data_IF_447003394075
#
_entry.id   IF_447003394075
#
_cell.length_a   1.000
_cell.length_b   1.000
_cell.length_c   1.000
_cell.angle_alpha   90.00
_cell.angle_beta   90.00
_cell.angle_gamma   90.00
#
_symmetry.space_group_name_H-M   'P 1'
#
loop_
_entity.id
_entity.type
_entity.pdbx_description
1 polymer ?
#
# COMPACT_ATOMS: atom_id res chain seq x y z
N UNK A 1 0.37 7.56 -8.05
CA UNK A 1 -0.51 6.08 -7.49
C UNK A 1 -1.01 6.17 -6.32
N UNK A 2 -2.20 5.36 -5.58
CA UNK A 2 -2.56 5.09 -4.73
C UNK A 2 -3.34 3.70 -4.33
N UNK A 3 -2.26 3.45 -3.42
CA UNK A 3 -2.52 1.77 -2.67
C UNK A 3 -3.91 2.08 -1.98
N UNK A 4 -4.87 1.48 -2.08
CA UNK A 4 -6.58 1.68 -1.62
C UNK A 4 -6.45 0.52 -0.75
N UNK A 5 -6.46 -0.63 -1.07
CA UNK A 5 -6.13 -1.89 -0.60
C UNK A 5 -5.04 -2.97 -0.62
N UNK A 6 -4.82 -3.62 0.86
CA UNK A 6 -4.08 -5.24 0.48
C UNK A 6 -4.81 -5.94 0.69
N UNK A 7 -4.78 -7.26 -0.28
CA UNK A 7 -5.89 -8.02 -0.47
C UNK A 7 -5.51 -9.48 0.11
N UNK A 8 -5.66 -9.80 0.96
CA UNK A 8 -5.56 -11.38 1.97
C UNK A 8 -6.27 -12.48 1.55
N UNK A 9 -5.60 -12.65 0.06
CA UNK A 9 -5.73 -13.93 -0.84
C UNK A 9 -4.33 -15.21 -0.82
N UNK A 10 -4.54 -15.85 0.93
CA UNK A 10 -3.70 -16.75 1.32
C UNK A 10 -4.36 -17.71 1.19
N UNK A 11 -4.52 -18.50 0.12
CA UNK A 11 -4.98 -20.25 0.09
C UNK A 11 -4.32 -21.16 -0.47
N UNK A 12 -3.32 -21.65 -0.05
CA UNK A 12 -2.96 -22.96 -0.37
C UNK A 12 -1.47 -22.30 -1.71
N UNK A 13 0.00 -22.87 -1.14
CA UNK A 13 0.96 -23.62 -1.61
C UNK A 13 2.01 -22.16 -2.27
N UNK A 14 1.70 -20.77 -2.47
CA UNK A 14 2.57 -20.09 -3.13
C UNK A 14 2.47 -18.58 -2.38
N UNK A 15 3.61 -18.36 -2.11
CA UNK A 15 3.76 -16.64 -1.38
C UNK A 15 3.29 -15.49 -2.54
N UNK A 16 2.62 -14.99 -1.95
CA UNK A 16 2.09 -13.66 -2.75
C UNK A 16 1.66 -12.51 -1.91
N UNK A 17 1.49 -11.45 -2.38
CA UNK A 17 1.13 -9.94 -1.85
C UNK A 17 0.36 -9.47 -2.78
N UNK A 18 -1.09 -9.09 -2.40
CA UNK A 18 -2.32 -8.92 -3.76
C UNK A 18 -2.48 -7.21 -2.92
N UNK A 19 -2.44 -6.12 -3.95
CA UNK A 19 -3.16 -4.83 -3.69
C UNK A 19 -4.08 -3.97 -5.12
N UNK A 20 -4.85 -3.63 -4.27
CA UNK A 20 -5.41 -2.17 -5.45
C UNK A 20 -5.00 -0.96 -5.25
N UNK A 21 -4.69 -0.97 -6.38
CA UNK A 21 -3.70 0.26 -7.23
C UNK A 21 -4.86 1.20 -7.80
N UNK A 22 -4.87 2.48 -7.83
CA UNK A 22 -5.96 3.12 -8.30
C UNK A 22 -4.90 3.74 -9.74
N UNK A 23 -4.51 3.75 -10.59
CA UNK A 23 -3.73 4.88 -11.33
C UNK A 23 -3.86 6.16 -11.54
N UNK A 24 -3.18 7.00 -12.03
CA UNK A 24 -3.86 8.24 -13.13
C UNK A 24 -5.20 8.56 -13.97
N UNK A 25 -5.98 7.38 -14.05
CA UNK A 25 -7.07 7.53 -14.65
C UNK A 25 -8.35 7.42 -13.96
N UNK A 26 -8.44 7.42 -13.02
CA UNK A 26 -9.17 6.31 -11.61
C UNK A 26 -9.89 4.97 -11.85
N UNK A 27 -9.08 4.33 -12.96
CA UNK A 27 -9.36 2.64 -12.77
C UNK A 27 -8.53 2.26 -11.79
N UNK A 28 -9.38 1.42 -10.76
CA UNK A 28 -8.36 0.55 -9.85
C UNK A 28 -7.62 -1.14 -10.68
N UNK A 29 -6.28 -1.17 -10.42
CA UNK A 29 -5.87 -2.41 -10.80
C UNK A 29 -5.03 -3.10 -9.93
N UNK A 30 -5.51 -4.60 -9.68
CA UNK A 30 -5.07 -5.41 -9.15
C UNK A 30 -3.33 -6.03 -9.53
N UNK A 31 -2.77 -5.94 -8.60
CA UNK A 31 -1.07 -5.87 -9.09
C UNK A 31 -0.71 -7.08 -7.41
N UNK A 32 0.01 -8.03 -8.12
CA UNK A 32 0.42 -9.54 -7.41
C UNK A 32 1.96 -9.58 -7.13
N UNK A 33 2.47 -8.99 -6.43
CA UNK A 33 4.16 -9.55 -6.35
C UNK A 33 4.02 -11.00 -5.76
N UNK A 34 4.92 -11.67 -6.53
CA UNK A 34 4.99 -13.11 -6.28
C UNK A 34 5.91 -13.64 -7.21
N UNK A 35 6.21 -15.21 -7.08
CA UNK A 35 7.25 -15.62 -7.71
C UNK A 35 7.10 -14.80 -9.22
N UNK A 36 5.98 -14.93 -10.01
CA UNK A 36 5.79 -14.18 -11.22
C UNK A 36 4.86 -12.79 -10.78
N UNK A 37 5.48 -11.72 -10.34
CA UNK A 37 4.98 -10.27 -10.72
C UNK A 37 3.32 -10.42 -12.07
N UNK A 38 2.52 -9.50 -11.40
CA UNK A 38 1.52 -9.59 -12.20
C UNK A 38 0.12 -8.33 -12.09
N UNK A 39 -0.25 -7.93 -12.91
CA UNK A 39 -1.41 -6.96 -12.90
C UNK A 39 -2.02 -6.60 -14.11
N UNK A 40 -3.58 -6.37 -13.64
CA UNK A 40 -4.51 -6.49 -14.13
C UNK A 40 -5.18 -5.40 -15.70
N UNK A 41 -4.18 -4.75 -15.49
CA UNK A 41 -3.44 -3.46 -16.56
C UNK A 41 -3.48 -3.51 -17.78
N UNK A 42 -4.09 -2.69 -18.63
CA UNK A 42 -4.12 -3.05 -19.82
C UNK A 42 -2.29 -2.88 -20.54
N UNK A 43 -1.38 -2.49 -20.02
CA UNK A 43 0.13 -2.55 -20.24
C UNK A 43 0.53 -3.75 -19.38
N UNK A 44 0.31 -4.80 -19.02
CA UNK A 44 0.30 -5.43 -18.39
C UNK A 44 0.05 -6.99 -19.28
N UNK A 45 -1.57 -6.79 -19.67
CA UNK A 45 -2.33 -7.47 -20.40
C UNK A 45 -1.52 -7.83 -21.73
N UNK A 46 -1.20 -6.43 -22.12
CA UNK A 46 -0.95 -6.46 -23.85
C UNK A 46 0.75 -6.25 -24.20
N UNK A 47 1.38 -6.13 -23.17
CA UNK A 47 2.96 -6.15 -23.12
C UNK A 47 3.63 -6.87 -21.83
N UNK A 48 3.13 -8.13 -22.15
CA UNK A 48 4.01 -9.06 -20.69
C UNK A 48 5.18 -9.40 -20.63
N UNK A 49 6.24 -8.24 -21.67
CA UNK A 49 7.69 -8.65 -21.26
C UNK A 49 8.07 -8.30 -20.23
N UNK A 50 7.68 -7.11 -19.72
CA UNK A 50 8.58 -6.25 -18.47
C UNK A 50 7.00 -6.24 -17.28
N UNK A 51 7.67 -5.81 -16.28
CA UNK A 51 6.99 -5.05 -15.34
C UNK A 51 6.24 -3.65 -15.54
N UNK A 52 4.78 -3.27 -15.47
CA UNK A 52 4.04 -2.50 -15.68
C UNK A 52 4.47 -1.46 -14.62
N UNK A 53 4.41 -0.22 -14.81
CA UNK A 53 4.28 1.23 -13.82
C UNK A 53 4.06 0.62 -12.40
N UNK A 54 2.65 0.04 -12.51
CA UNK A 54 1.64 -0.04 -11.20
C UNK A 54 2.61 -1.43 -10.42
N UNK A 55 3.20 -2.52 -10.83
CA UNK A 55 4.17 -3.47 -10.40
C UNK A 55 4.95 -2.85 -10.26
N UNK A 56 6.07 -1.50 -10.70
CA UNK A 56 7.30 -0.98 -10.53
C UNK A 56 7.17 -0.17 -9.21
N UNK A 57 5.55 0.85 -9.44
CA UNK A 57 5.69 1.46 -8.51
C UNK A 57 5.08 0.80 -7.25
N UNK A 58 4.73 -0.53 -6.92
CA UNK A 58 4.42 -1.24 -5.98
C UNK A 58 5.85 -2.04 -5.39
N UNK A 59 6.95 -2.38 -6.13
CA UNK A 59 7.96 -2.63 -5.48
C UNK A 59 9.02 -1.69 -5.19
N UNK A 60 8.88 -0.14 -5.69
CA UNK A 60 9.72 1.02 -5.33
C UNK A 60 8.91 1.44 -3.84
N UNK A 61 7.98 1.71 -4.34
CA UNK A 61 7.37 2.36 -2.71
C UNK A 61 6.89 1.94 -1.72
N UNK A 62 6.09 0.72 -2.05
CA UNK A 62 5.65 -0.46 -1.29
C UNK A 62 6.87 -1.23 -0.52
N UNK A 63 7.54 -1.74 -1.18
CA UNK A 63 8.69 -2.86 -1.10
C UNK A 63 9.83 -2.50 -1.04
N UNK A 64 10.37 -1.02 -1.40
CA UNK A 64 11.39 -0.51 -1.32
C UNK A 64 12.40 -1.32 -1.88
N UNK A 65 12.00 -2.38 -3.20
CA UNK A 65 13.01 -3.50 -3.46
C UNK A 65 14.15 -2.63 -4.19
N UNK A 66 15.14 -3.26 -4.22
CA UNK A 66 16.45 -3.05 -5.29
C UNK A 66 16.12 -2.54 -6.58
N UNK A 67 16.79 -1.72 -7.11
CA UNK A 67 16.44 -0.78 -8.51
C UNK A 67 17.14 -2.34 -9.22
N UNK A 68 17.76 -3.52 -9.20
CA UNK A 68 18.17 -4.81 -10.37
C UNK A 68 16.45 -5.58 -10.22
N UNK A 69 15.96 -5.51 -9.25
CA UNK A 69 14.59 -6.22 -8.62
C UNK A 69 13.27 -5.90 -9.58
N UNK A 70 13.81 -4.10 -9.69
CA UNK A 70 12.28 -3.41 -10.53
C UNK A 70 12.24 -3.92 -11.79
N UNK A 71 13.38 -4.27 -13.04
CA UNK A 71 12.72 -5.39 -14.45
C UNK A 71 12.52 -6.61 -13.90
N UNK A 72 12.81 -6.79 -13.17
CA UNK A 72 12.62 -8.26 -12.93
C UNK A 72 10.94 -8.90 -12.58
N UNK A 73 10.40 -9.44 -13.78
CA UNK A 73 8.96 -10.22 -13.88
C UNK A 73 8.68 -11.38 -13.07
N UNK A 74 9.52 -12.34 -13.01
CA UNK A 74 10.00 -13.48 -12.43
C UNK A 74 10.59 -13.23 -11.30
N UNK A 75 10.40 -13.32 -9.99
CA UNK A 75 11.70 -13.60 -8.97
C UNK A 75 11.61 -15.15 -8.16
N UNK A 76 13.06 -14.73 -8.20
CA UNK A 76 13.27 -16.22 -7.00
C UNK A 76 12.74 -16.08 -6.04
N UNK A 77 12.39 -17.50 -5.58
CA UNK A 77 12.15 -17.75 -4.11
C UNK A 77 12.62 -16.43 -2.84
N UNK A 78 13.77 -16.63 -2.87
CA UNK A 78 14.57 -16.25 -1.95
C UNK A 78 14.62 -14.25 -2.27
N UNK A 79 14.38 -14.02 -3.02
CA UNK A 79 14.54 -12.47 -3.26
C UNK A 79 12.33 -12.19 -2.81
N UNK A 80 11.55 -12.55 -2.89
CA UNK A 80 10.10 -13.35 -2.80
C UNK A 80 10.31 -12.87 -0.87
N UNK A 81 10.68 -13.99 -0.76
CA UNK A 81 10.90 -14.03 1.04
C UNK A 81 11.42 -12.85 1.38
N UNK A 82 12.91 -12.23 1.12
CA UNK A 82 12.84 -11.25 1.70
C UNK A 82 12.65 -10.11 1.68
N UNK A 83 11.77 -9.43 0.08
CA UNK A 83 11.21 -8.50 0.14
C UNK A 83 9.73 -8.47 0.74
N UNK A 84 9.02 -9.49 1.05
CA UNK A 84 7.92 -9.78 1.78
C UNK A 84 8.54 -9.19 3.26
N UNK A 85 9.45 -9.97 3.69
CA UNK A 85 9.79 -9.84 5.48
C UNK A 85 10.42 -8.30 5.69
N UNK A 86 11.08 -7.90 4.48
CA UNK A 86 11.33 -6.31 4.20
C UNK A 86 10.21 -5.29 4.11
N UNK A 87 9.61 -5.76 3.76
CA UNK A 87 8.17 -4.70 3.47
C UNK A 87 8.00 -3.57 4.59
N UNK A 88 8.14 -2.79 4.56
CA UNK A 88 7.33 -1.98 5.71
C UNK A 88 6.46 -2.37 6.23
N UNK A 89 5.83 -2.56 7.72
CA UNK A 89 4.50 -3.26 8.33
C UNK A 89 3.56 -2.02 6.88
N UNK A 90 3.15 -3.09 5.87
CA UNK A 90 2.01 -1.81 4.94
C UNK A 90 0.69 -2.34 4.79
N UNK A 91 -0.12 -1.50 5.47
CA UNK A 91 -1.24 -1.88 5.67
C UNK A 91 -2.10 -2.83 6.67
N UNK A 92 -1.30 -2.69 8.09
CA UNK A 92 -1.73 -3.61 9.00
C UNK A 92 -2.70 -4.56 8.62
N UNK A 93 -3.02 -5.88 8.75
CA UNK A 93 -4.05 -6.51 8.98
C UNK A 93 -4.82 -6.23 10.41
N UNK A 94 -6.30 -6.13 10.22
CA UNK A 94 -7.43 -6.04 11.39
C UNK A 94 -6.78 -6.90 12.58
N UNK A 95 -6.04 -7.71 12.66
CA UNK A 95 -5.22 -8.89 13.64
C UNK A 95 -4.48 -8.31 14.27
N UNK A 96 -3.64 -6.89 13.59
CA UNK A 96 -2.16 -6.59 13.98
C UNK A 96 -2.33 -5.36 14.72
N UNK A 97 -3.83 -4.33 14.01
CA UNK A 97 -4.46 -3.51 14.59
C UNK A 97 -4.72 -3.77 15.65
N UNK A 98 -5.62 -4.71 15.99
CA UNK A 98 -6.38 -5.24 17.56
C UNK A 98 -5.50 -5.26 18.61
N UNK A 99 -3.88 -6.02 18.18
CA UNK A 99 -3.00 -6.90 19.32
C UNK A 99 -2.22 -5.47 19.48
N UNK A 100 -1.83 -4.19 18.16
CA UNK A 100 -0.85 -2.87 19.08
C UNK A 100 -1.85 -2.23 19.57
N UNK A 101 -1.32 -1.90 20.90
CA UNK A 101 -1.62 -0.85 21.33
C UNK A 101 -1.32 0.57 20.49
N UNK A 102 0.15 0.82 19.85
CA UNK A 102 -0.05 2.00 19.25
C UNK A 102 -0.56 2.38 18.06
N UNK A 103 -1.84 1.44 17.53
CA UNK A 103 -2.71 1.67 17.00
C UNK A 103 -4.07 2.53 17.43
N UNK A 104 -4.13 2.90 18.57
CA UNK A 104 -5.42 3.09 19.45
C UNK A 104 -4.94 4.31 20.68
N UNK A 105 -3.64 4.56 20.44
CA UNK A 105 -3.38 5.93 21.79
C UNK A 105 -3.93 6.99 21.35
N UNK A 106 -4.24 7.65 20.32
CA UNK A 106 -5.09 8.59 20.07
C UNK A 106 -3.82 9.67 19.56
N UNK A 107 -2.51 9.51 19.70
CA UNK A 107 -1.58 10.79 19.70
C UNK A 107 -1.06 10.99 18.42
N UNK A 108 -0.77 12.12 17.72
CA UNK A 108 -0.24 12.39 16.68
C UNK A 108 1.17 11.08 16.49
N UNK A 109 1.09 10.78 15.47
CA UNK A 109 2.72 10.31 15.13
C UNK A 109 3.70 11.27 14.38
N UNK A 110 4.76 11.39 14.77
CA UNK A 110 5.66 11.97 13.94
C UNK A 110 5.92 11.66 12.34
N UNK A 111 5.70 12.72 11.78
CA UNK A 111 5.97 12.46 10.48
C UNK A 111 7.22 12.03 9.69
N UNK A 112 8.61 12.39 10.89
CA UNK A 112 9.38 12.06 10.59
C UNK A 112 10.10 10.44 10.34
N UNK A 113 10.66 10.17 8.74
CA UNK A 113 10.79 8.92 8.37
C UNK A 113 9.97 8.07 8.20
N UNK A 114 8.54 8.64 8.36
CA UNK A 114 7.14 7.98 8.10
C UNK A 114 6.76 8.05 6.63
N UNK A 115 5.92 7.45 6.09
CA UNK A 115 5.31 7.58 4.88
C UNK A 115 4.16 7.75 4.28
N UNK A 116 3.23 8.24 3.73
CA UNK A 116 2.32 8.11 3.43
C UNK A 116 1.57 6.72 3.47
N UNK A 117 0.74 6.36 3.51
CA UNK A 117 0.19 4.71 3.95
C UNK A 117 -0.52 4.08 2.64
N UNK A 118 -1.20 6.07 1.89
CA UNK A 118 -2.16 5.53 0.67
C UNK A 118 -0.91 5.74 -0.79
N UNK A 119 0.06 6.61 -0.69
CA UNK A 119 0.88 6.64 -2.12
C UNK A 119 2.39 6.40 -1.64
N UNK A 120 2.63 5.39 -0.18
CA UNK A 120 4.29 5.57 0.09
C UNK A 120 5.63 6.08 -0.08
N UNK A 121 4.77 7.30 0.28
CA UNK A 121 5.93 8.84 -0.30
C UNK A 121 6.22 9.41 0.90
N UNK A 122 7.40 9.29 1.33
CA UNK A 122 7.61 10.45 2.74
C UNK A 122 6.91 11.96 2.66
N UNK A 123 7.38 12.03 4.06
CA UNK A 123 5.87 13.33 3.98
C UNK A 123 7.43 15.01 3.86
N UNK A 124 7.44 15.06 2.61
CA UNK A 124 8.38 16.15 2.82
C UNK A 124 8.00 17.71 2.87
N UNK A 125 8.55 18.27 4.08
CA UNK A 125 8.18 19.53 4.11
C UNK A 125 6.63 19.93 4.80
N UNK A 126 6.57 20.83 4.16
CA UNK A 126 4.77 21.43 4.68
C UNK A 126 3.58 20.47 4.33
N UNK A 127 3.88 19.61 3.58
CA UNK A 127 2.88 18.85 2.97
C UNK A 127 1.50 18.71 3.76
N UNK A 128 0.35 19.16 2.94
CA UNK A 128 -0.53 18.99 3.42
C UNK A 128 -1.18 17.90 4.26
N UNK A 129 -1.06 17.87 5.08
CA UNK A 129 -2.13 15.89 5.81
C UNK A 129 -3.18 16.03 6.53
N UNK A 130 -3.95 15.16 6.87
CA UNK A 130 -5.14 15.12 7.45
C UNK A 130 -4.27 13.68 8.45
N UNK A 131 -4.62 13.58 9.82
CA UNK A 131 -4.60 13.07 11.01
C UNK A 131 -5.66 11.90 11.37
N UNK A 132 -5.19 10.98 11.92
CA UNK A 132 -6.62 9.76 12.17
C UNK A 132 -6.55 10.21 13.60
N UNK A 133 -7.79 10.79 13.96
CA UNK A 133 -7.60 10.75 15.70
C UNK A 133 -7.76 9.31 16.36
N UNK A 134 -8.10 8.34 16.27
CA UNK A 134 -7.52 6.92 16.74
C UNK A 134 -6.09 6.38 16.90
N UNK A 135 -5.28 6.36 15.58
CA UNK A 135 -3.70 6.18 15.48
C UNK A 135 -3.01 6.82 15.12
N UNK A 136 -3.23 8.45 14.94
CA UNK A 136 -2.10 9.45 14.54
C UNK A 136 -1.51 9.34 13.52
N UNK A 137 -2.08 8.82 12.79
CA UNK A 137 -1.01 8.31 11.30
C UNK A 137 -1.94 9.44 10.55
N UNK A 138 -0.43 9.96 9.81
CA UNK A 138 -0.83 11.27 8.88
C UNK A 138 -1.18 10.59 7.85
N UNK A 139 -1.54 10.95 6.80
CA UNK A 139 -2.06 10.96 5.57
C UNK A 139 -2.34 12.31 4.65
N UNK A 140 -1.21 12.49 3.51
CA UNK A 140 -1.58 13.55 2.90
C UNK A 140 -2.86 13.67 1.97
N UNK A 141 -3.12 15.09 2.49
CA UNK A 141 -4.85 15.26 1.83
C UNK A 141 -5.56 15.07 0.67
N UNK A 142 -4.82 15.33 -0.07
CA UNK A 142 -5.02 14.80 -1.39
C UNK A 142 -5.27 13.25 -1.73
N UNK A 143 -4.40 12.57 -0.98
CA UNK A 143 -3.95 11.01 -1.07
C UNK A 143 -5.28 10.38 -0.15
N UNK A 144 -5.86 11.11 1.10
CA UNK A 144 -7.05 10.67 1.70
C UNK A 144 -8.32 10.91 0.89
N UNK A 145 -8.42 12.17 0.17
CA UNK A 145 -9.36 12.33 -0.58
C UNK A 145 -10.19 10.96 -1.66
N UNK A 146 -8.75 11.01 -2.40
CA UNK A 146 -8.74 9.91 -3.57
C UNK A 146 -9.24 8.60 -2.63
N UNK A 147 -8.53 7.90 -1.30
CA UNK A 147 -8.51 6.83 -0.55
C UNK A 147 -10.08 6.73 -0.32
N UNK A 148 -10.66 8.01 0.38
CA UNK A 148 -11.80 8.18 0.86
C UNK A 148 -12.70 7.98 -0.11
N UNK A 149 -12.91 8.37 -1.56
CA UNK A 149 -13.81 8.35 -2.65
C UNK A 149 -13.63 6.67 -2.70
N UNK A 150 -12.64 6.20 -2.84
CA UNK A 150 -12.51 4.85 -3.35
C UNK A 150 -13.58 3.78 -2.08
N UNK A 151 -13.06 3.92 -1.30
CA UNK A 151 -13.75 3.32 0.12
C UNK A 151 -15.02 3.91 0.97
N UNK A 152 -15.41 4.65 0.32
CA UNK A 152 -16.63 5.92 1.49
C UNK A 152 -18.00 5.02 1.28
N UNK A 153 -17.96 3.98 0.43
CA UNK A 153 -19.63 3.07 0.24
C UNK A 153 -20.47 2.98 1.80
N UNK A 154 -19.88 3.06 3.14
CA UNK A 154 -20.64 2.64 4.32
C UNK A 154 -19.50 3.16 5.14
N UNK A 155 -18.94 4.36 4.98
CA UNK A 155 -18.31 5.04 5.54
C UNK A 155 -16.53 5.07 5.57
N UNK A 156 -15.73 6.25 5.29
CA UNK A 156 -14.17 6.20 5.21
C UNK A 156 -13.69 5.26 6.70
N UNK A 157 -13.21 4.24 5.88
CA UNK A 157 -11.99 3.74 7.31
C UNK A 157 -10.27 4.67 7.18
N UNK A 158 -10.12 4.66 8.28
CA UNK A 158 -8.08 4.87 8.02
C UNK A 158 -7.95 3.70 7.36
N UNK A 159 -6.71 4.45 6.62
CA UNK A 159 -6.06 3.59 6.01
C UNK A 159 -4.90 2.50 6.57
N UNK A 160 -4.81 2.96 7.71
CA UNK A 160 -3.74 2.25 8.50
C UNK A 160 -4.35 1.62 9.90
N UNK A 161 -5.27 2.09 10.85
CA UNK A 161 -6.13 1.18 11.72
C UNK A 161 -7.42 0.65 11.32
N UNK A 162 -8.21 1.03 10.30
CA UNK A 162 -9.24 0.34 9.66
C UNK A 162 -10.67 0.86 10.44
N UNK A 163 -10.32 1.80 11.88
CA UNK A 163 -10.86 2.08 12.39
C UNK A 163 -12.11 3.53 11.49
N UNK A 164 -13.64 3.93 11.66
CA UNK A 164 -14.11 4.59 11.45
C UNK A 164 -13.31 5.90 11.26
N UNK A 165 -12.99 6.65 10.05
CA UNK A 165 -12.60 8.09 10.32
C UNK A 165 -13.22 9.04 10.45
N UNK A 166 -12.13 9.33 11.98
CA UNK A 166 -12.10 10.76 12.57
C UNK A 166 -11.24 11.14 12.17
N UNK A 167 -10.86 12.93 11.99
CA UNK A 167 -9.93 13.98 11.48
C UNK A 167 -9.55 14.21 13.03
N UNK A 168 -8.24 14.20 13.50
CA UNK A 168 -7.93 15.05 14.55
C UNK A 168 -7.75 16.36 14.36
#
# INVERSE_FOLDING_TARGET
MYIIQKIDKGTSGDERVCFKVQGSTDNLYTVIIAKRNDCDCPSATYNNISNCKHVIYVLTHVFRAPAELLPQKTLFTKELEKLIADAPKVLPTQSEVDNDPYFKDGKPESKDGKSCPVCYKDFAGDSETVCCAMCGHHIHSGCFDVYARQTSGWGTKCAVCQASWAAM
#
